data_IF_590047799948
#
_entry.id   IF_590047799948
#
_cell.length_a   1.000
_cell.length_b   1.000
_cell.length_c   1.000
_cell.angle_alpha   90.00
_cell.angle_beta   90.00
_cell.angle_gamma   90.00
#
_symmetry.space_group_name_H-M   'P 1'
#
loop_
_entity.id
_entity.type
_entity.pdbx_description
1 polymer ?
#
# COMPACT_ATOMS: atom_id res chain seq x y z
N UNK A 1 -6.52 15.78 -7.97
CA UNK A 1 -7.61 15.59 -8.37
C UNK A 1 -7.76 13.90 -7.72
N UNK A 2 -8.90 13.50 -7.84
CA UNK A 2 -9.52 12.44 -7.07
C UNK A 2 -8.56 11.07 -8.34
N UNK A 3 -7.44 10.70 -8.22
CA UNK A 3 -6.51 9.79 -9.13
C UNK A 3 -6.88 8.75 -8.29
N UNK A 4 -8.39 7.87 -9.12
CA UNK A 4 -8.41 6.43 -8.65
C UNK A 4 -7.08 5.35 -8.15
N UNK A 5 -6.63 5.61 -7.04
CA UNK A 5 -5.60 5.10 -6.73
C UNK A 5 -5.19 2.98 -7.61
N UNK A 6 -4.32 2.60 -7.85
CA UNK A 6 -4.58 1.28 -8.87
C UNK A 6 -5.48 0.30 -7.83
N UNK A 7 -6.33 -0.37 -8.67
CA UNK A 7 -7.24 -1.41 -8.56
C UNK A 7 -6.40 -2.36 -7.90
N UNK A 8 -5.45 -2.94 -8.65
CA UNK A 8 -4.56 -3.93 -7.97
C UNK A 8 -3.58 -3.69 -6.73
N UNK A 9 -3.39 -2.49 -5.92
CA UNK A 9 -2.70 -2.16 -5.28
C UNK A 9 -3.97 -2.25 -4.14
N UNK A 10 -5.18 -1.96 -4.43
CA UNK A 10 -6.29 -1.70 -3.15
C UNK A 10 -6.47 -2.75 -3.15
N UNK A 11 -6.46 -4.18 -4.45
CA UNK A 11 -6.60 -5.43 -3.60
C UNK A 11 -5.94 -5.96 -2.73
N UNK A 12 -4.30 -5.77 -2.83
CA UNK A 12 -3.70 -6.53 -2.02
C UNK A 12 -3.24 -5.94 -0.76
N UNK A 13 -3.62 -4.28 -0.52
CA UNK A 13 -3.78 -4.00 0.79
C UNK A 13 -5.28 -3.71 1.44
N UNK A 14 -6.17 -4.11 1.12
CA UNK A 14 -7.59 -4.80 1.38
C UNK A 14 -7.09 -6.73 1.89
N UNK A 15 -6.07 -7.34 1.74
CA UNK A 15 -5.97 -8.25 2.45
C UNK A 15 -5.29 -8.37 3.46
N UNK A 16 -6.17 -7.75 4.18
CA UNK A 16 -5.74 -8.18 5.85
C UNK A 16 -5.39 -9.13 6.38
N UNK A 17 -5.20 -10.28 6.20
CA UNK A 17 -4.92 -11.54 6.84
C UNK A 17 -3.98 -11.95 5.75
N UNK A 18 -3.50 -11.71 4.65
CA UNK A 18 -2.13 -11.69 4.61
C UNK A 18 -1.27 -10.16 5.14
N UNK A 19 -1.85 -9.13 5.09
CA UNK A 19 -0.72 -8.23 6.01
C UNK A 19 -0.51 -8.33 7.43
N UNK A 20 -1.73 -9.10 8.26
CA UNK A 20 -1.37 -9.90 9.16
C UNK A 20 -0.71 -10.97 9.33
N UNK A 21 -0.70 -11.69 8.64
CA UNK A 21 0.13 -12.74 8.67
C UNK A 21 2.11 -12.58 8.06
N UNK A 22 2.05 -11.41 7.51
CA UNK A 22 3.63 -10.95 7.07
C UNK A 22 3.68 -9.67 6.56
N UNK A 23 3.44 -8.52 7.80
CA UNK A 23 3.41 -7.15 7.70
C UNK A 23 4.30 -6.56 7.08
N UNK A 24 5.74 -7.13 7.65
CA UNK A 24 6.72 -6.69 6.52
C UNK A 24 7.12 -6.64 5.64
N UNK A 25 7.00 -8.13 4.78
CA UNK A 25 6.43 -8.66 3.66
C UNK A 25 5.78 -8.30 2.77
N UNK A 26 4.54 -7.69 3.33
CA UNK A 26 3.34 -6.68 2.28
C UNK A 26 3.29 -5.63 2.07
N UNK A 27 3.97 -4.96 3.30
CA UNK A 27 4.54 -3.89 2.76
C UNK A 27 5.43 -3.25 1.98
N UNK A 28 6.67 -4.00 1.77
CA UNK A 28 7.72 -3.81 0.66
C UNK A 28 7.02 -4.57 -0.76
N UNK A 29 5.92 -5.09 -0.40
CA UNK A 29 5.13 -5.48 -1.94
C UNK A 29 4.47 -4.47 -2.51
N UNK A 30 3.48 -3.63 -1.56
CA UNK A 30 2.22 -2.54 -1.79
C UNK A 30 3.72 -1.46 -2.11
N UNK A 31 4.75 -0.75 -1.61
CA UNK A 31 5.77 -0.45 -1.94
C UNK A 31 5.99 -0.24 -3.13
N UNK A 32 7.02 -1.40 -3.87
CA UNK A 32 7.02 -1.76 -5.04
C UNK A 32 6.00 -1.47 -6.09
N UNK A 33 4.96 -1.84 -5.67
CA UNK A 33 3.59 -1.45 -6.53
C UNK A 33 3.34 -0.49 -6.50
N UNK A 34 3.58 0.71 -5.22
CA UNK A 34 3.39 2.11 -5.58
C UNK A 34 4.14 2.57 -6.68
N UNK A 35 5.54 2.77 -6.46
CA UNK A 35 6.72 3.13 -7.58
C UNK A 35 6.63 2.31 -9.06
N UNK A 36 6.31 1.14 -8.73
CA UNK A 36 5.68 0.60 -10.30
C UNK A 36 4.51 1.56 -10.42
N UNK A 37 3.63 1.78 -10.35
CA UNK A 37 2.44 2.52 -10.86
C UNK A 37 2.56 3.87 -10.95
N UNK A 38 3.73 4.75 -10.30
CA UNK A 38 4.71 5.80 -10.70
C UNK A 38 5.43 6.11 -11.70
N UNK A 39 6.25 4.93 -11.90
CA UNK A 39 6.78 4.54 -13.28
C UNK A 39 6.12 4.77 -14.19
N UNK A 40 4.99 4.05 -14.11
CA UNK A 40 3.82 4.09 -15.49
C UNK A 40 3.31 5.15 -15.97
N UNK A 41 3.59 6.44 -14.58
CA UNK A 41 2.42 7.45 -14.43
C UNK A 41 1.27 6.70 -14.47
N UNK A 42 0.93 6.08 -13.48
CA UNK A 42 -0.51 6.08 -12.97
C UNK A 42 -0.76 6.71 -12.29
N UNK A 43 0.18 7.08 -11.45
CA UNK A 43 -0.28 7.98 -10.64
C UNK A 43 0.64 9.19 -10.18
N UNK A 44 0.78 10.37 -9.68
CA UNK A 44 1.45 11.70 -9.60
C UNK A 44 2.57 11.41 -8.09
N UNK A 45 2.84 12.22 -8.14
CA UNK A 45 3.94 12.42 -6.20
C UNK A 45 3.32 12.07 -5.71
N UNK A 46 1.99 13.34 -5.76
CA UNK A 46 1.26 13.18 -4.51
C UNK A 46 0.42 11.82 -3.95
N UNK A 47 -0.17 11.07 -5.19
CA UNK A 47 -0.63 10.05 -4.83
C UNK A 47 0.26 9.06 -4.59
N UNK A 48 2.21 8.80 -5.09
CA UNK A 48 2.74 8.33 -4.69
C UNK A 48 3.38 8.44 -2.86
N UNK A 49 3.24 9.21 -2.28
CA UNK A 49 3.31 9.90 -1.35
C UNK A 49 2.19 9.29 -0.19
N UNK A 50 0.69 9.62 -0.71
CA UNK A 50 -0.49 9.00 -0.07
C UNK A 50 -0.43 7.61 -0.09
N UNK A 51 0.09 6.79 -0.85
CA UNK A 51 0.44 5.39 -1.13
C UNK A 51 1.00 4.80 -0.39
N UNK A 52 2.29 5.61 0.29
CA UNK A 52 2.95 4.90 1.01
C UNK A 52 2.77 5.55 2.08
N UNK A 53 2.05 6.53 2.53
CA UNK A 53 1.66 6.70 4.07
C UNK A 53 0.52 5.73 4.55
N UNK A 54 -0.25 5.25 3.51
CA UNK A 54 -1.20 4.23 3.68
C UNK A 54 -0.69 3.10 4.32
N UNK A 55 0.16 2.38 2.87
CA UNK A 55 0.93 1.63 3.62
C UNK A 55 1.87 1.37 5.16
N UNK A 56 2.23 1.99 5.20
CA UNK A 56 3.19 2.47 6.58
C UNK A 56 2.17 2.28 7.53
N UNK A 57 0.74 3.01 7.48
CA UNK A 57 -0.43 3.06 8.47
C UNK A 57 -0.82 1.36 8.89
N UNK A 58 -0.88 0.70 7.32
CA UNK A 58 -1.27 -0.47 7.42
C UNK A 58 -0.33 -1.41 8.40
N UNK A 59 0.78 -1.19 8.09
CA UNK A 59 2.06 -2.08 8.33
C UNK A 59 2.11 -2.14 9.88
N UNK A 60 1.88 -0.73 10.42
CA UNK A 60 1.83 -0.47 12.04
C UNK A 60 0.94 -1.03 12.65
N UNK A 61 -0.41 -0.96 12.21
CA UNK A 61 -1.63 -1.91 12.73
C UNK A 61 -1.13 -2.83 12.69
N UNK A 62 -1.31 -3.92 11.62
CA UNK A 62 -0.99 -5.24 11.59
C UNK A 62 -0.10 -5.92 13.07
N UNK A 63 1.26 -4.45 13.13
CA UNK A 63 1.88 -5.03 13.75
C UNK A 63 2.15 -4.86 15.16
N UNK A 64 0.99 -3.98 15.92
CA UNK A 64 0.37 -3.22 17.39
C UNK A 64 -0.81 -4.50 17.92
N UNK A 65 -1.05 -5.75 17.15
CA UNK A 65 -1.87 -6.90 17.33
C UNK A 65 -3.29 -6.62 17.34
N UNK A 66 -3.67 -6.16 16.41
CA UNK A 66 -5.19 -6.18 15.34
C UNK A 66 -6.31 -6.22 16.83
N UNK A 67 -6.79 -5.08 17.44
CA UNK A 67 -7.61 -5.64 18.49
C UNK A 67 -8.88 -5.92 17.64
#
# INVERSE_FOLDING_TARGET
MATELPQAWLVELNDQAALVADPDGRAAVLDEMAYAARRRREVDDGDLVDMLEIVETARLWALQGNE
#
